data_IF_220854128012
#
_entry.id   IF_220854128012
#
_cell.length_a   1.000
_cell.length_b   1.000
_cell.length_c   1.000
_cell.angle_alpha   90.00
_cell.angle_beta   90.00
_cell.angle_gamma   90.00
#
_symmetry.space_group_name_H-M   'P 1'
#
loop_
_entity.id
_entity.type
_entity.pdbx_description
1 polymer ?
#
# COMPACT_ATOMS: atom_id res chain seq x y z
N UNK A 1 11.05 17.28 3.86
CA UNK A 1 9.53 16.60 2.90
C UNK A 1 10.51 15.81 1.86
N UNK A 2 10.88 14.75 2.15
CA UNK A 2 11.89 13.65 1.64
C UNK A 2 11.32 12.04 2.43
N UNK A 3 11.22 12.12 3.37
CA UNK A 3 10.84 10.68 3.98
C UNK A 3 9.96 9.80 3.68
N UNK A 4 8.71 10.78 4.33
CA UNK A 4 7.39 10.54 4.00
C UNK A 4 6.92 9.99 2.13
N UNK A 5 7.48 11.13 1.60
CA UNK A 5 7.46 10.28 0.19
C UNK A 5 8.36 9.33 -0.06
N UNK A 6 9.49 9.06 0.21
CA UNK A 6 9.54 7.89 -0.22
C UNK A 6 9.18 6.83 0.21
N UNK A 7 8.66 6.86 1.66
CA UNK A 7 7.83 5.44 2.35
C UNK A 7 6.47 5.38 1.52
N UNK A 8 5.60 6.47 1.04
CA UNK A 8 4.21 6.70 0.63
C UNK A 8 4.68 5.61 -0.81
N UNK A 9 5.82 5.86 -1.66
CA UNK A 9 6.43 5.70 -3.02
C UNK A 9 6.71 3.86 -2.64
N UNK A 10 7.52 3.66 -1.44
CA UNK A 10 7.49 1.92 -1.72
C UNK A 10 6.25 1.28 -0.80
N UNK A 11 5.94 1.62 -0.25
CA UNK A 11 4.11 1.30 -0.56
C UNK A 11 3.29 1.13 -1.81
N UNK A 12 3.35 1.99 -2.35
CA UNK A 12 3.01 1.20 -3.90
C UNK A 12 3.59 0.95 -4.31
N UNK A 13 4.98 1.06 -4.93
CA UNK A 13 5.63 -0.25 -5.14
C UNK A 13 4.79 -1.29 -4.95
N UNK A 14 5.08 -1.80 -3.67
CA UNK A 14 4.42 -3.39 -2.92
C UNK A 14 3.10 -3.54 -3.33
N UNK A 15 2.22 -2.34 -3.49
CA UNK A 15 0.85 -2.96 -3.53
C UNK A 15 1.02 -3.39 -5.33
N UNK A 16 1.63 -2.64 -6.45
CA UNK A 16 2.02 -3.16 -7.97
C UNK A 16 1.87 -4.58 -7.72
N UNK A 17 3.68 -5.16 -6.70
CA UNK A 17 4.02 -6.36 -6.86
C UNK A 17 3.05 -7.56 -6.20
N UNK A 18 2.36 -7.12 -5.06
CA UNK A 18 1.27 -7.74 -4.86
C UNK A 18 -0.28 -8.01 -5.77
N UNK A 19 -0.27 -6.95 -6.66
CA UNK A 19 -1.06 -7.27 -7.29
C UNK A 19 -0.98 -8.15 -8.47
N UNK A 20 0.03 -8.05 -9.02
CA UNK A 20 1.13 -9.13 -10.34
C UNK A 20 1.10 -10.09 -9.53
N UNK A 21 1.06 -10.33 -8.06
CA UNK A 21 1.38 -11.69 -7.56
C UNK A 21 -0.04 -12.58 -7.38
N UNK A 22 -1.33 -11.70 -7.12
CA UNK A 22 -2.14 -12.05 -7.13
C UNK A 22 -2.63 -12.58 -8.55
N UNK A 23 -2.38 -11.55 -9.81
CA UNK A 23 -3.02 -12.08 -10.72
C UNK A 23 -2.34 -13.28 -11.61
N UNK A 24 -1.44 -13.73 -10.99
CA UNK A 24 -0.63 -15.19 -11.23
C UNK A 24 -0.86 -16.17 -10.68
N UNK A 25 -1.24 -15.65 -8.96
CA UNK A 25 -2.05 -17.29 -8.27
C UNK A 25 -2.94 -16.35 -7.15
N UNK A 26 -3.98 -16.40 -7.80
CA UNK A 26 -5.86 -16.34 -7.53
C UNK A 26 -6.36 -16.50 -6.16
N UNK A 27 -5.72 -18.27 -5.87
CA UNK A 27 -5.96 -18.81 -4.92
C UNK A 27 -4.80 -18.55 -3.63
N UNK A 28 -4.04 -18.11 -3.53
CA UNK A 28 -2.95 -17.74 -2.38
C UNK A 28 -3.40 -16.80 -1.46
N UNK A 29 -4.27 -17.64 -0.48
CA UNK A 29 -4.62 -17.01 0.61
C UNK A 29 -3.42 -16.02 1.59
N UNK A 30 -2.56 -16.59 1.54
CA UNK A 30 -1.16 -15.93 1.96
C UNK A 30 -1.17 -14.34 1.52
N UNK A 31 -1.09 -14.45 0.53
CA UNK A 31 -0.81 -13.15 -0.62
C UNK A 31 -2.07 -12.20 -0.38
N UNK A 32 -3.14 -13.02 -0.81
CA UNK A 32 -4.21 -12.38 -0.35
C UNK A 32 -4.50 -11.26 0.96
N UNK A 33 -3.90 -11.97 1.89
CA UNK A 33 -3.98 -11.22 3.53
C UNK A 33 -2.67 -10.27 3.33
N UNK A 34 -1.70 -10.42 2.58
CA UNK A 34 -0.55 -9.44 2.28
C UNK A 34 -1.16 -7.94 2.09
N UNK A 35 -1.99 -8.33 0.83
CA UNK A 35 -2.06 -7.22 -0.08
C UNK A 35 -3.06 -6.43 0.73
N UNK A 36 -3.68 -7.40 1.40
CA UNK A 36 -5.11 -6.38 2.12
C UNK A 36 -4.51 -5.53 3.21
N UNK A 37 -3.42 -6.16 4.04
CA UNK A 37 -2.35 -5.43 5.05
C UNK A 37 -1.85 -3.94 4.56
N UNK A 38 -1.38 -4.30 2.83
CA UNK A 38 -0.42 -3.13 2.59
C UNK A 38 -1.50 -1.69 1.75
N UNK A 39 -3.00 -2.45 1.62
CA UNK A 39 -3.93 -1.77 1.13
C UNK A 39 -4.29 -1.06 2.47
N UNK A 40 -4.62 -1.18 3.49
CA UNK A 40 -4.60 -0.73 4.83
C UNK A 40 -3.71 -0.01 5.39
N UNK A 41 -2.58 -0.41 4.85
CA UNK A 41 -1.28 0.45 5.84
C UNK A 41 -1.23 1.87 4.59
N UNK A 42 -1.62 1.87 3.48
CA UNK A 42 -1.52 3.17 2.84
C UNK A 42 -2.33 3.81 2.71
N UNK A 43 -4.05 3.24 2.97
CA UNK A 43 -4.96 4.41 2.90
C UNK A 43 -4.78 4.89 4.59
N UNK A 44 -4.10 4.01 5.84
CA UNK A 44 -3.95 5.19 7.10
C UNK A 44 -3.22 6.28 6.47
N UNK A 45 -2.18 5.99 6.30
CA UNK A 45 -1.18 6.86 5.67
C UNK A 45 -1.85 8.29 4.70
N UNK A 46 -2.76 7.85 3.72
CA UNK A 46 -2.92 8.88 2.78
C UNK A 46 -4.27 9.46 3.41
N UNK A 47 -4.61 9.33 3.93
CA UNK A 47 -5.67 9.85 5.04
C UNK A 47 -5.15 10.72 6.19
N UNK A 48 -3.91 10.71 6.33
CA UNK A 48 -2.48 11.04 7.33
C UNK A 48 -2.53 12.34 6.74
N UNK A 49 -1.92 11.77 5.76
CA UNK A 49 -1.35 13.12 4.76
C UNK A 49 -2.59 14.16 4.51
N UNK A 50 -3.77 13.54 3.71
CA UNK A 50 -5.01 14.23 3.41
C UNK A 50 -5.13 15.27 4.82
N UNK A 51 -5.52 14.96 5.95
CA UNK A 51 -5.76 15.52 7.01
C UNK A 51 -4.45 16.80 7.51
N UNK A 52 -2.84 16.39 7.33
CA UNK A 52 -2.03 17.60 7.14
C UNK A 52 -2.41 18.55 6.30
N UNK A 53 -2.86 18.22 5.38
CA UNK A 53 -2.80 19.49 3.83
C UNK A 53 -3.81 19.82 4.08
N UNK A 54 -4.89 20.09 4.36
CA UNK A 54 -5.95 20.58 4.76
C UNK A 54 -6.27 21.40 6.38
N UNK A 55 -5.30 21.42 7.35
CA UNK A 55 -4.79 22.18 8.21
C UNK A 55 -4.16 23.44 8.28
#
# INVERSE_FOLDING_TARGET
>A
MSELNLSTDALRHSLVELLMGIIGSPDDEELARTADRAVLSLDERLAGEARTATA
#
